data_IF_102865969901
#
_entry.id   IF_102865969901
#
_cell.length_a   1.000
_cell.length_b   1.000
_cell.length_c   1.000
_cell.angle_alpha   90.00
_cell.angle_beta   90.00
_cell.angle_gamma   90.00
#
_symmetry.space_group_name_H-M   'P 1'
#
loop_
_entity.id
_entity.type
_entity.pdbx_description
1 polymer ?
#
# COMPACT_ATOMS: atom_id res chain seq x y z
N UNK A 1 -9.79 3.43 44.40
CA UNK A 1 -9.23 3.20 43.18
C UNK A 1 -9.28 4.59 42.64
N UNK A 2 -8.50 4.98 42.21
CA UNK A 2 -8.33 6.31 41.52
C UNK A 2 -8.27 5.91 39.96
N UNK A 3 -8.44 5.92 38.97
CA UNK A 3 -9.01 5.86 37.46
C UNK A 3 -8.09 7.28 37.02
N UNK A 4 -6.78 7.22 37.21
CA UNK A 4 -6.22 8.14 36.31
C UNK A 4 -5.27 7.48 34.92
N UNK A 5 -6.30 8.07 34.03
CA UNK A 5 -5.70 7.53 32.23
C UNK A 5 -4.19 8.24 32.55
N UNK A 6 -3.59 7.05 31.74
CA UNK A 6 -2.57 7.64 31.44
C UNK A 6 -2.07 8.46 30.57
N UNK A 7 -1.49 9.69 30.87
CA UNK A 7 -0.79 10.66 29.97
C UNK A 7 -0.26 10.16 28.83
N UNK A 8 -0.73 10.50 27.09
CA UNK A 8 -0.39 9.82 26.16
C UNK A 8 1.12 11.08 25.98
N UNK A 9 2.30 10.96 25.85
CA UNK A 9 3.02 11.55 26.04
C UNK A 9 2.78 12.90 24.39
N UNK A 10 2.46 14.01 24.55
CA UNK A 10 2.33 15.13 23.44
C UNK A 10 3.84 14.95 22.73
N UNK A 11 3.42 14.30 21.44
CA UNK A 11 5.07 14.31 21.12
C UNK A 11 4.94 13.30 19.97
N UNK A 12 4.54 12.15 19.81
CA UNK A 12 4.24 11.65 18.66
C UNK A 12 3.13 12.45 17.77
N UNK A 13 3.36 13.25 16.78
CA UNK A 13 2.45 13.16 15.86
C UNK A 13 2.41 11.65 15.19
N UNK A 14 1.35 11.03 15.27
CA UNK A 14 0.97 9.91 14.52
C UNK A 14 1.68 10.93 13.33
N UNK A 15 2.44 9.82 12.71
CA UNK A 15 3.15 10.50 11.37
C UNK A 15 1.94 10.15 10.46
N UNK A 16 1.76 11.52 9.85
CA UNK A 16 0.24 11.27 9.53
C UNK A 16 0.03 10.29 8.20
N UNK A 17 -1.12 9.49 8.82
CA UNK A 17 -1.00 8.37 7.96
C UNK A 17 -1.69 8.93 6.48
N UNK A 18 -1.28 10.22 5.98
CA UNK A 18 -1.20 10.55 4.52
C UNK A 18 -0.68 9.11 4.45
N UNK A 19 -1.56 8.67 3.02
CA UNK A 19 -1.69 7.63 2.34
C UNK A 19 -0.67 7.82 1.41
N UNK A 20 0.64 8.06 2.31
CA UNK A 20 2.33 8.07 1.52
C UNK A 20 2.63 6.65 1.56
N UNK A 21 2.15 5.40 2.08
CA UNK A 21 2.22 4.31 2.02
C UNK A 21 1.64 4.20 0.76
N UNK A 22 1.00 4.61 -0.66
CA UNK A 22 0.58 4.40 -1.79
C UNK A 22 1.79 4.91 -2.50
N UNK A 23 3.16 4.15 -2.54
CA UNK A 23 3.71 4.44 -4.38
C UNK A 23 2.46 4.63 -5.14
N UNK A 24 2.82 5.81 -5.93
CA UNK A 24 1.61 5.89 -6.87
C UNK A 24 1.95 4.93 -8.00
N UNK A 25 1.53 3.37 -7.43
CA UNK A 25 2.15 2.36 -8.65
C UNK A 25 0.74 2.72 -9.51
N UNK A 26 0.73 2.80 -11.01
CA UNK A 26 0.09 2.86 -11.73
C UNK A 26 -0.20 1.32 -12.87
N UNK A 27 -1.59 0.89 -13.03
CA UNK A 27 -1.59 -0.99 -13.13
C UNK A 27 -0.92 -1.06 -14.51
N UNK A 28 -0.14 -1.68 -14.74
CA UNK A 28 1.06 -2.35 -15.76
C UNK A 28 0.04 -2.58 -16.94
N UNK A 29 -0.81 -3.00 -16.96
CA UNK A 29 -1.52 -3.54 -18.10
C UNK A 29 -2.01 -2.38 -18.77
N UNK A 30 -1.43 -3.23 -20.11
CA UNK A 30 -1.90 -2.39 -21.39
C UNK A 30 -2.90 -1.55 -21.35
N UNK A 31 -3.09 -0.09 -21.63
CA UNK A 31 -4.16 0.58 -21.62
C UNK A 31 -5.18 0.73 -20.35
N UNK A 32 -4.67 0.36 -19.32
CA UNK A 32 -5.05 0.36 -17.99
C UNK A 32 -3.97 1.96 -17.18
N UNK A 33 -4.52 3.00 -17.11
CA UNK A 33 -4.32 4.12 -15.92
C UNK A 33 -4.47 4.48 -15.05
N UNK A 34 -4.95 3.09 -14.26
CA UNK A 34 -6.00 3.35 -13.23
C UNK A 34 -4.68 2.79 -11.54
N UNK A 35 -4.61 3.59 -10.73
CA UNK A 35 -4.09 3.55 -9.66
C UNK A 35 -3.92 1.63 -9.54
N UNK A 36 -3.13 1.16 -8.72
CA UNK A 36 -2.55 -0.09 -8.69
C UNK A 36 -2.71 -0.51 -6.81
N UNK A 37 -3.48 -0.84 -6.61
CA UNK A 37 -3.46 -1.17 -5.08
C UNK A 37 -2.76 -2.54 -4.61
N UNK A 38 -2.69 -3.92 -5.94
CA UNK A 38 -1.83 -4.58 -5.82
C UNK A 38 -0.06 -4.93 -6.19
N UNK A 39 0.52 -5.21 -5.45
CA UNK A 39 1.75 -5.83 -5.70
C UNK A 39 2.24 -7.19 -6.06
N UNK A 40 2.50 -7.63 -6.76
CA UNK A 40 2.83 -8.97 -6.70
C UNK A 40 4.80 -9.01 -6.86
N UNK A 41 5.67 -9.50 -6.03
CA UNK A 41 6.62 -9.35 -5.94
C UNK A 41 6.98 -10.63 -5.65
N UNK A 42 8.13 -11.10 -6.83
CA UNK A 42 9.15 -12.45 -6.45
C UNK A 42 10.72 -12.09 -6.44
N UNK A 43 11.42 -13.03 -5.62
CA UNK A 43 12.25 -12.89 -4.81
C UNK A 43 13.28 -12.47 -6.51
N UNK A 44 14.28 -11.40 -6.05
CA UNK A 44 14.87 -11.40 -7.32
C UNK A 44 15.01 -10.88 -8.80
N UNK A 45 13.23 -10.19 -8.46
CA UNK A 45 12.32 -10.00 -9.79
C UNK A 45 11.69 -8.54 -9.39
N UNK A 46 11.52 -7.81 -10.42
CA UNK A 46 10.97 -6.25 -9.73
C UNK A 46 9.37 -6.64 -9.23
N UNK A 47 8.83 -5.78 -8.75
CA UNK A 47 7.66 -5.99 -8.23
C UNK A 47 6.26 -5.40 -9.38
N UNK A 48 5.62 -6.08 -9.86
CA UNK A 48 4.19 -5.96 -11.00
C UNK A 48 3.26 -5.17 -9.95
N UNK A 49 2.75 -4.19 -10.71
CA UNK A 49 1.55 -3.68 -9.72
C UNK A 49 0.51 -3.78 -10.74
N UNK A 50 -0.71 -4.10 -10.21
CA UNK A 50 -1.44 -4.04 -11.21
C UNK A 50 -3.12 -3.40 -10.64
N UNK A 51 -4.01 -3.01 -10.63
CA UNK A 51 -5.72 -2.41 -10.31
C UNK A 51 -6.64 -3.85 -9.52
N UNK A 52 -7.21 -3.52 -9.04
CA UNK A 52 -8.24 -4.79 -9.07
C UNK A 52 -8.90 -5.39 -9.74
N UNK A 53 -9.27 -4.52 -11.32
CA UNK A 53 -9.93 -5.43 -12.27
C UNK A 53 -8.88 -6.43 -12.89
N UNK A 54 -7.73 -5.86 -13.31
CA UNK A 54 -6.22 -6.57 -13.47
C UNK A 54 -5.21 -7.60 -12.95
N UNK A 55 -5.79 -7.60 -11.30
CA UNK A 55 -5.35 -8.53 -10.42
C UNK A 55 -5.04 -9.86 -10.96
N UNK A 56 -5.39 -10.35 -11.80
CA UNK A 56 -5.77 -11.99 -12.07
C UNK A 56 -4.17 -11.87 -13.74
N UNK A 57 -3.96 -10.73 -14.20
CA UNK A 57 -3.06 -10.58 -15.06
C UNK A 57 -1.46 -10.30 -14.07
N UNK A 58 -1.76 -9.79 -12.80
CA UNK A 58 -0.61 -9.68 -11.91
C UNK A 58 -0.67 -10.86 -11.21
N UNK A 59 -0.99 -12.24 -10.74
CA UNK A 59 -1.30 -13.17 -10.16
C UNK A 59 -0.22 -14.41 -11.32
N UNK A 60 -0.01 -13.87 -12.90
CA UNK A 60 0.96 -14.81 -13.42
C UNK A 60 2.34 -14.62 -12.87
N UNK A 61 2.79 -13.65 -12.38
CA UNK A 61 3.72 -12.77 -11.85
C UNK A 61 4.56 -13.55 -9.91
N UNK A 62 3.23 -14.61 -9.79
CA UNK A 62 3.53 -14.85 -8.28
C UNK A 62 4.27 -16.55 -8.51
#
# INVERSE_FOLDING_TARGET
MSDEPATLAEGMTPAARGHGGVLGHVCEHAGCGKDAGWGFAKPRRPSHWFCFEHRADGEGYL
#
